data_IF_399362976388
#
_entry.id   IF_399362976388
#
_cell.length_a   1.000
_cell.length_b   1.000
_cell.length_c   1.000
_cell.angle_alpha   90.00
_cell.angle_beta   90.00
_cell.angle_gamma   90.00
#
_symmetry.space_group_name_H-M   'P 1'
#
loop_
_entity.id
_entity.type
_entity.pdbx_description
1 polymer ?
#
# COMPACT_ATOMS: atom_id res chain seq x y z
N UNK A 1 -27.81 69.99 61.27
CA UNK A 1 -28.14 68.51 61.20
C UNK A 1 -29.60 68.47 59.81
N UNK A 2 -28.52 68.27 59.15
CA UNK A 2 -27.94 66.39 58.49
C UNK A 2 -29.13 66.10 57.95
N UNK A 3 -29.16 65.97 56.51
CA UNK A 3 -29.35 64.70 55.18
C UNK A 3 -29.54 65.02 54.04
N UNK A 4 -30.56 65.93 54.24
CA UNK A 4 -31.22 66.86 52.76
C UNK A 4 -30.24 66.85 51.53
N UNK A 5 -29.38 67.95 51.67
CA UNK A 5 -28.30 68.74 50.95
C UNK A 5 -27.39 67.82 49.92
N UNK A 6 -26.93 66.65 50.73
CA UNK A 6 -26.15 65.73 50.21
C UNK A 6 -26.89 64.52 49.02
N UNK A 7 -28.19 64.78 48.67
CA UNK A 7 -28.92 63.48 48.41
C UNK A 7 -29.39 64.39 47.26
N UNK A 8 -29.43 65.64 46.91
CA UNK A 8 -29.44 66.14 45.54
C UNK A 8 -28.84 66.69 44.87
N UNK A 9 -27.28 66.69 45.33
CA UNK A 9 -26.13 66.35 44.91
C UNK A 9 -25.69 65.45 44.44
N UNK A 10 -25.93 64.32 44.69
CA UNK A 10 -25.34 62.72 44.43
C UNK A 10 -26.48 62.37 43.17
N UNK A 11 -27.76 62.96 43.07
CA UNK A 11 -28.79 62.90 41.93
C UNK A 11 -28.46 63.37 40.97
N UNK A 12 -27.65 64.79 40.98
CA UNK A 12 -27.00 65.24 39.26
C UNK A 12 -26.24 65.04 38.94
N UNK A 13 -25.02 64.09 39.65
CA UNK A 13 -24.02 63.52 39.46
C UNK A 13 -23.95 62.01 38.31
N UNK A 14 -25.64 61.32 38.77
CA UNK A 14 -25.28 60.31 38.22
C UNK A 14 -26.49 60.62 36.42
N UNK A 15 -26.86 61.98 36.48
CA UNK A 15 -28.30 62.38 35.22
C UNK A 15 -27.37 63.01 34.32
N UNK A 16 -25.76 63.36 34.53
CA UNK A 16 -24.97 64.36 33.45
C UNK A 16 -23.51 63.33 33.10
N UNK A 17 -23.86 62.08 33.29
CA UNK A 17 -23.08 61.20 32.49
C UNK A 17 -23.23 60.27 32.09
N UNK A 18 -24.01 60.57 30.80
CA UNK A 18 -23.71 60.01 29.57
C UNK A 18 -25.03 60.08 28.81
N UNK A 19 -25.56 60.91 28.32
CA UNK A 19 -26.20 61.28 26.86
C UNK A 19 -26.28 63.19 26.93
N UNK A 20 -24.86 63.46 25.86
CA UNK A 20 -24.94 63.85 24.55
C UNK A 20 -23.66 64.15 24.63
N UNK A 21 -22.71 64.26 23.36
CA UNK A 21 -22.89 63.81 21.72
C UNK A 21 -22.01 63.33 20.79
N UNK A 22 -21.92 62.85 20.35
CA UNK A 22 -20.75 62.62 18.41
C UNK A 22 -19.43 61.96 19.46
N UNK A 23 -19.56 60.75 19.71
CA UNK A 23 -18.38 59.97 18.83
C UNK A 23 -18.80 58.62 17.75
N UNK A 24 -18.48 58.53 16.71
CA UNK A 24 -18.53 57.54 16.18
C UNK A 24 -18.86 55.86 16.32
N UNK A 25 -19.60 55.35 15.53
CA UNK A 25 -19.41 54.14 15.36
C UNK A 25 -18.43 52.87 16.10
N UNK A 26 -18.18 52.58 17.11
CA UNK A 26 -17.51 51.34 16.94
C UNK A 26 -18.39 50.55 17.54
N UNK A 27 -19.09 49.74 16.15
CA UNK A 27 -19.05 48.01 16.39
C UNK A 27 -17.97 47.74 17.50
N UNK A 28 -18.47 46.94 18.66
CA UNK A 28 -16.85 46.78 19.40
C UNK A 28 -16.45 45.47 18.19
N UNK A 29 -15.72 45.51 17.37
CA UNK A 29 -14.89 44.73 16.65
C UNK A 29 -14.79 43.14 17.03
N UNK A 30 -15.91 42.48 17.00
CA UNK A 30 -15.39 40.98 17.70
C UNK A 30 -14.70 40.41 17.31
N UNK A 31 -14.19 39.73 18.01
CA UNK A 31 -12.62 39.28 17.69
C UNK A 31 -12.88 38.05 16.79
N UNK A 32 -11.99 38.33 15.71
CA UNK A 32 -12.40 37.35 13.93
C UNK A 32 -12.94 35.94 14.53
N UNK A 33 -12.57 35.38 15.63
CA UNK A 33 -12.83 33.99 15.87
C UNK A 33 -14.44 33.75 16.01
N UNK A 34 -14.62 34.95 16.95
CA UNK A 34 -15.80 35.08 17.24
C UNK A 34 -16.70 35.02 16.28
N UNK A 35 -16.79 36.74 15.50
CA UNK A 35 -17.31 36.83 14.63
C UNK A 35 -17.86 35.61 13.55
N UNK A 36 -16.11 34.95 13.15
CA UNK A 36 -16.52 33.66 12.40
C UNK A 36 -17.29 32.45 12.94
N UNK A 37 -17.37 32.12 14.10
CA UNK A 37 -18.46 31.40 14.77
C UNK A 37 -20.09 31.78 14.90
N UNK A 38 -20.03 32.97 14.72
CA UNK A 38 -21.40 33.79 14.64
C UNK A 38 -21.40 33.74 13.32
N UNK A 39 -21.29 33.86 12.15
CA UNK A 39 -21.48 33.96 10.69
C UNK A 39 -21.99 32.21 10.38
N UNK A 40 -21.32 31.46 11.10
CA UNK A 40 -21.15 30.12 10.95
C UNK A 40 -22.37 29.71 11.22
N UNK A 41 -23.08 30.10 12.49
CA UNK A 41 -24.43 29.74 13.26
C UNK A 41 -25.34 30.04 12.10
N UNK A 42 -25.29 31.11 11.82
CA UNK A 42 -26.02 32.38 10.76
C UNK A 42 -26.11 31.62 9.66
N UNK A 43 -25.06 30.35 9.27
CA UNK A 43 -25.32 30.06 7.72
C UNK A 43 -24.53 30.44 6.61
N UNK A 44 -24.11 31.87 7.08
CA UNK A 44 -23.76 32.55 6.33
C UNK A 44 -21.99 32.56 5.59
N UNK A 45 -21.98 30.88 5.32
CA UNK A 45 -20.71 30.76 4.97
C UNK A 45 -19.53 31.38 4.85
N UNK A 46 -19.78 31.80 3.29
CA UNK A 46 -18.61 32.81 2.81
C UNK A 46 -17.91 33.28 3.64
N UNK A 47 -18.89 34.66 4.18
CA UNK A 47 -18.04 35.44 5.44
C UNK A 47 -17.91 34.67 6.25
N UNK A 48 -18.54 33.45 6.58
CA UNK A 48 -17.83 33.23 8.03
C UNK A 48 -16.19 32.39 7.44
N UNK A 49 -16.07 31.87 6.28
CA UNK A 49 -15.07 31.74 5.82
C UNK A 49 -13.91 33.11 5.94
N UNK A 50 -14.15 34.12 5.45
CA UNK A 50 -13.56 35.36 5.44
C UNK A 50 -13.12 35.89 6.80
N UNK A 51 -13.74 35.57 7.74
CA UNK A 51 -13.21 36.06 9.26
C UNK A 51 -12.96 34.71 9.88
N UNK A 52 -12.76 33.81 9.64
CA UNK A 52 -12.03 32.53 9.70
C UNK A 52 -10.67 32.76 9.62
N UNK A 53 -10.49 32.90 8.01
CA UNK A 53 -9.25 33.67 7.13
C UNK A 53 -8.34 34.43 8.00
N UNK A 54 -9.04 35.67 9.01
CA UNK A 54 -8.58 36.42 9.70
C UNK A 54 -7.99 36.21 11.27
N UNK A 55 -8.83 35.33 11.15
CA UNK A 55 -8.60 34.65 12.53
C UNK A 55 -7.42 33.70 12.89
N UNK A 56 -7.19 32.72 11.42
CA UNK A 56 -5.89 32.37 11.55
C UNK A 56 -5.22 33.25 11.49
N UNK A 57 -4.64 34.32 11.00
CA UNK A 57 -3.63 35.21 10.74
C UNK A 57 -3.35 35.91 12.02
N UNK A 58 -4.31 36.05 13.27
CA UNK A 58 -4.06 36.71 14.34
C UNK A 58 -4.22 36.05 15.87
N UNK A 59 -4.69 34.74 15.61
CA UNK A 59 -4.40 33.71 16.55
C UNK A 59 -2.96 32.72 16.99
N UNK A 60 -3.67 31.77 18.13
CA UNK A 60 -2.17 31.08 17.70
C UNK A 60 -2.96 29.61 18.70
N UNK A 61 -2.11 28.76 18.43
CA UNK A 61 -2.37 27.58 18.81
C UNK A 61 -3.88 27.36 18.91
N UNK A 62 -4.53 26.23 19.52
CA UNK A 62 -6.12 25.78 19.24
C UNK A 62 -6.86 26.44 18.46
N UNK A 63 -6.67 27.72 18.96
CA UNK A 63 -7.78 28.93 18.16
C UNK A 63 -7.05 29.47 16.76
N UNK A 64 -6.05 29.35 16.64
CA UNK A 64 -5.62 29.15 15.11
C UNK A 64 -5.95 27.74 14.33
N UNK A 65 -6.06 26.45 15.06
CA UNK A 65 -6.16 25.50 14.43
C UNK A 65 -8.11 25.51 13.93
N UNK A 66 -8.52 25.45 15.02
CA UNK A 66 -10.00 25.98 14.48
C UNK A 66 -10.40 27.44 13.26
N UNK A 67 -9.28 27.95 13.58
CA UNK A 67 -10.20 29.00 12.37
C UNK A 67 -9.42 28.76 11.26
N UNK A 68 -8.54 27.85 10.89
CA UNK A 68 -8.16 27.16 9.70
C UNK A 68 -8.98 26.02 9.29
N UNK A 69 -9.75 25.38 10.10
CA UNK A 69 -10.69 24.16 10.04
C UNK A 69 -12.02 25.11 9.34
N UNK A 70 -12.09 25.79 10.33
CA UNK A 70 -13.33 26.29 9.97
C UNK A 70 -13.53 27.26 8.97
N UNK A 71 -12.41 28.17 8.50
CA UNK A 71 -12.23 28.58 6.91
C UNK A 71 -12.75 27.15 5.94
N UNK A 72 -11.67 26.35 5.90
CA UNK A 72 -11.99 25.29 5.10
C UNK A 72 -13.83 24.67 4.95
N UNK A 73 -14.54 24.45 6.54
CA UNK A 73 -15.51 23.71 6.27
C UNK A 73 -16.66 24.68 5.80
N UNK A 74 -16.31 26.29 5.70
CA UNK A 74 -16.88 27.14 5.43
C UNK A 74 -16.90 27.31 3.95
N UNK A 75 -15.86 27.59 3.18
CA UNK A 75 -16.02 27.24 1.88
C UNK A 75 -16.29 25.92 1.27
N UNK A 76 -16.10 24.86 2.11
CA UNK A 76 -16.45 23.60 1.71
C UNK A 76 -18.60 23.74 1.44
N UNK A 77 -19.01 24.47 2.88
CA UNK A 77 -20.36 24.11 2.57
C UNK A 77 -20.91 25.48 1.73
N UNK A 78 -20.32 26.33 1.43
CA UNK A 78 -20.66 27.29 0.37
C UNK A 78 -20.83 26.95 -0.89
N UNK A 79 -19.86 26.08 -1.42
CA UNK A 79 -20.19 25.29 -2.55
C UNK A 79 -21.14 24.26 -2.99
N UNK A 80 -21.01 23.64 -1.87
CA UNK A 80 -22.46 22.66 -1.62
C UNK A 80 -22.97 22.58 -0.12
N UNK A 81 -24.31 23.34 -0.02
CA UNK A 81 -24.64 23.31 1.19
C UNK A 81 -25.31 21.59 1.31
N UNK A 82 -25.33 20.97 0.87
CA UNK A 82 -25.86 19.35 1.54
C UNK A 82 -24.88 19.26 1.73
N UNK A 83 -23.80 19.51 2.43
CA UNK A 83 -22.73 19.09 3.27
C UNK A 83 -23.19 18.92 4.67
N UNK A 84 -24.29 20.08 5.07
CA UNK A 84 -24.49 20.47 6.12
C UNK A 84 -25.03 19.71 7.89
N UNK A 85 -25.40 18.42 6.76
CA UNK A 85 -26.20 17.26 7.70
C UNK A 85 -24.95 16.49 8.03
N UNK A 86 -23.85 16.21 6.64
CA UNK A 86 -22.80 15.46 6.76
C UNK A 86 -21.76 16.20 7.67
N UNK A 87 -21.52 17.66 7.94
CA UNK A 87 -20.14 18.19 8.49
C UNK A 87 -20.77 18.43 9.81
N UNK A 88 -22.30 18.58 10.49
CA UNK A 88 -22.60 18.26 11.67
C UNK A 88 -22.86 16.89 12.31
N UNK A 89 -22.44 16.11 11.23
CA UNK A 89 -22.37 14.50 12.58
C UNK A 89 -20.80 14.75 12.48
N UNK A 90 -19.65 15.39 12.12
CA UNK A 90 -18.23 15.67 12.51
C UNK A 90 -18.25 16.39 13.39
N UNK A 91 -17.64 15.51 14.35
CA UNK A 91 -17.39 16.20 15.44
C UNK A 91 -16.19 16.01 15.75
N UNK A 92 -14.88 16.61 15.35
CA UNK A 92 -13.38 16.73 15.60
C UNK A 92 -12.84 16.54 16.68
N UNK A 93 -13.31 15.28 17.39
CA UNK A 93 -13.28 14.91 18.75
C UNK A 93 -13.59 13.46 19.73
N UNK A 94 -15.26 13.35 18.82
CA UNK A 94 -15.72 11.91 19.01
C UNK A 94 -15.77 10.84 17.78
N UNK A 95 -14.51 9.73 18.25
CA UNK A 95 -14.84 8.58 17.59
C UNK A 95 -15.42 8.58 16.74
N UNK A 96 -14.50 8.44 15.61
CA UNK A 96 -13.81 7.72 14.54
C UNK A 96 -15.09 6.30 14.02
N UNK A 97 -16.29 6.71 13.74
CA UNK A 97 -16.72 5.59 12.98
C UNK A 97 -17.70 6.50 11.96
N UNK A 98 -18.11 5.75 10.92
CA UNK A 98 -19.18 6.27 9.77
C UNK A 98 -19.81 4.79 9.39
N UNK A 99 -21.67 4.82 9.06
CA UNK A 99 -21.85 3.77 8.56
C UNK A 99 -21.33 2.22 8.96
N UNK A 100 -20.63 1.74 10.04
CA UNK A 100 -20.09 0.67 10.97
C UNK A 100 -18.42 0.53 10.15
N UNK A 101 -17.72 1.21 9.61
CA UNK A 101 -16.70 1.74 9.14
C UNK A 101 -15.88 2.71 10.01
N UNK A 102 -14.37 2.86 10.20
CA UNK A 102 -13.72 3.45 11.10
C UNK A 102 -13.56 4.73 10.46
N UNK A 103 -13.61 6.02 10.88
CA UNK A 103 -12.77 7.40 10.17
C UNK A 103 -11.33 7.39 10.52
N UNK A 104 -10.78 6.23 11.08
CA UNK A 104 -9.43 6.42 11.53
C UNK A 104 -8.61 5.87 9.62
N UNK A 105 -7.77 7.03 9.34
CA UNK A 105 -6.88 6.74 8.63
C UNK A 105 -6.22 5.49 8.78
N UNK A 106 -5.69 5.42 10.09
CA UNK A 106 -5.15 3.82 10.81
C UNK A 106 -5.89 2.47 9.68
N UNK A 107 -7.08 2.70 8.93
CA UNK A 107 -7.76 0.93 8.69
C UNK A 107 -7.32 1.31 7.20
N UNK A 108 -6.99 2.38 6.17
CA UNK A 108 -5.78 2.01 5.12
C UNK A 108 -4.43 2.13 5.30
N UNK A 109 -3.76 2.73 6.65
CA UNK A 109 -2.45 1.91 6.34
C UNK A 109 -2.60 0.56 7.11
N UNK A 110 -1.81 -0.21 6.53
CA UNK A 110 -1.39 -1.25 6.67
C UNK A 110 -0.96 -1.82 8.19
N UNK A 111 -1.62 -2.31 9.14
CA UNK A 111 -1.51 -2.88 10.23
C UNK A 111 0.08 -2.80 10.89
N UNK A 112 1.05 -3.28 10.33
CA UNK A 112 1.95 -3.29 10.99
C UNK A 112 2.64 -1.56 10.79
N UNK A 113 2.31 -1.17 9.68
CA UNK A 113 2.74 0.50 9.00
C UNK A 113 2.05 1.17 10.15
N UNK A 114 0.80 1.19 11.35
CA UNK A 114 -0.01 2.27 12.30
C UNK A 114 1.06 3.04 13.00
N UNK A 115 1.44 2.16 13.63
CA UNK A 115 2.10 2.49 14.67
C UNK A 115 3.40 3.44 14.49
N UNK A 116 4.20 3.48 13.47
CA UNK A 116 5.61 3.93 12.92
C UNK A 116 4.53 5.47 12.32
N UNK A 117 3.25 4.79 11.58
CA UNK A 117 3.16 6.58 11.08
C UNK A 117 2.33 7.41 12.36
N UNK A 118 1.73 6.91 13.21
CA UNK A 118 1.45 7.65 14.58
C UNK A 118 2.62 8.12 15.02
N UNK A 119 3.55 7.56 15.41
CA UNK A 119 5.20 7.95 15.51
C UNK A 119 5.77 9.20 15.23
N UNK A 120 5.45 9.02 14.00
CA UNK A 120 5.14 10.51 12.74
C UNK A 120 4.63 11.46 12.88
N UNK A 121 3.41 11.26 12.51
CA UNK A 121 2.70 12.43 12.87
C UNK A 121 2.89 13.21 14.21
N UNK A 122 2.61 12.11 15.46
CA UNK A 122 3.19 13.22 16.63
C UNK A 122 4.58 13.95 16.36
N UNK A 123 5.26 12.83 15.92
CA UNK A 123 6.74 13.77 16.13
C UNK A 123 7.09 15.31 15.39
N UNK A 124 6.36 15.08 14.09
CA UNK A 124 6.23 16.48 13.37
C UNK A 124 5.43 16.94 13.85
N UNK A 125 4.34 17.02 14.77
CA UNK A 125 3.51 17.73 15.26
C UNK A 125 2.53 18.18 13.85
N UNK A 126 2.19 17.67 13.42
CA UNK A 126 1.11 17.40 12.19
C UNK A 126 -0.03 17.77 12.52
N UNK A 127 -1.21 18.80 12.03
CA UNK A 127 -2.55 19.25 12.92
C UNK A 127 -3.57 17.61 12.02
N UNK A 128 -3.64 16.77 12.79
CA UNK A 128 -4.29 15.62 12.48
C UNK A 128 -5.81 16.31 12.10
N UNK A 129 -6.77 17.39 12.69
CA UNK A 129 -7.56 17.65 12.39
C UNK A 129 -7.96 17.52 10.53
N UNK A 130 -6.72 18.23 10.34
CA UNK A 130 -6.46 18.42 8.29
C UNK A 130 -6.13 17.00 7.60
N UNK A 131 -6.01 16.06 8.24
CA UNK A 131 -5.34 14.70 7.78
C UNK A 131 -7.02 14.49 7.76
N UNK A 132 -7.55 14.28 8.84
CA UNK A 132 -9.00 13.62 8.96
C UNK A 132 -9.84 14.57 8.12
N UNK A 133 -9.89 15.68 7.46
CA UNK A 133 -10.35 16.36 6.41
C UNK A 133 -10.14 16.19 5.61
N UNK A 134 -8.82 15.52 5.14
CA UNK A 134 -8.11 15.57 3.67
C UNK A 134 -9.23 13.89 3.39
N UNK A 135 -9.10 13.05 4.69
CA UNK A 135 -9.98 11.86 4.74
C UNK A 135 -11.21 12.16 4.16
N UNK A 136 -12.03 12.72 4.75
CA UNK A 136 -13.25 12.86 4.66
C UNK A 136 -13.74 13.29 3.29
N UNK A 137 -12.89 14.53 2.38
CA UNK A 137 -12.78 14.55 1.35
C UNK A 137 -12.70 13.73 -0.06
N UNK A 138 -11.61 12.74 0.36
CA UNK A 138 -11.74 11.54 -0.32
C UNK A 138 -12.50 10.10 0.05
N UNK A 139 -13.34 10.22 1.07
CA UNK A 139 -14.30 9.43 1.21
C UNK A 139 -15.47 9.81 0.45
N UNK A 140 -16.02 11.07 0.42
CA UNK A 140 -16.82 11.86 -0.47
C UNK A 140 -16.71 11.69 -1.85
N UNK A 141 -15.59 11.40 -2.51
CA UNK A 141 -15.17 11.48 -3.57
C UNK A 141 -15.58 13.19 -4.44
N UNK A 142 -14.42 13.90 -3.24
CA UNK A 142 -14.21 15.20 -3.55
C UNK A 142 -12.52 15.90 -3.62
N UNK A 143 -11.91 14.83 -4.46
CA UNK A 143 -10.59 14.42 -4.62
C UNK A 143 -9.83 15.94 -5.10
N UNK A 144 -10.61 16.81 -5.89
CA UNK A 144 -9.62 18.43 -6.34
C UNK A 144 -10.06 19.07 -5.07
N UNK A 145 -10.80 19.38 -3.98
CA UNK A 145 -10.59 19.71 -2.75
C UNK A 145 -9.55 19.52 -1.95
N UNK A 146 -9.42 18.31 -2.21
CA UNK A 146 -7.84 18.20 -1.54
C UNK A 146 -6.57 19.00 -1.24
N UNK A 147 -6.23 19.25 -2.49
CA UNK A 147 -5.25 19.98 -2.58
C UNK A 147 -4.94 21.86 -1.85
N UNK A 148 -6.61 22.61 -1.90
CA UNK A 148 -6.82 23.64 -0.92
C UNK A 148 -6.77 22.85 0.94
N UNK A 149 -6.98 21.84 1.04
CA UNK A 149 -6.67 21.68 2.36
C UNK A 149 -5.28 21.61 2.56
N UNK A 150 -4.14 20.75 2.06
CA UNK A 150 -2.88 20.40 2.10
C UNK A 150 -2.12 21.82 2.16
N UNK A 151 -2.94 23.14 1.02
CA UNK A 151 -1.90 24.08 0.81
C UNK A 151 -1.95 25.17 2.23
N UNK A 152 -2.88 24.29 2.80
CA UNK A 152 -3.13 25.00 4.75
C UNK A 152 -2.02 24.17 5.77
N UNK A 153 -1.32 23.46 5.26
CA UNK A 153 -0.27 22.47 5.83
C UNK A 153 1.08 23.21 5.80
N UNK A 154 1.69 24.18 5.12
CA UNK A 154 2.54 24.49 4.29
C UNK A 154 3.97 23.54 5.04
N UNK A 155 4.79 23.06 6.11
CA UNK A 155 5.24 22.57 6.99
C UNK A 155 5.23 20.85 6.73
N UNK A 156 4.20 20.60 6.49
CA UNK A 156 3.70 18.95 6.05
C UNK A 156 3.28 18.96 4.78
N UNK A 157 3.29 19.48 3.66
CA UNK A 157 3.11 19.18 2.12
C UNK A 157 3.11 18.04 2.19
N UNK A 158 4.78 17.90 1.89
CA UNK A 158 5.28 16.62 1.47
C UNK A 158 4.73 15.41 1.94
N UNK A 159 4.22 15.56 3.63
CA UNK A 159 3.99 14.33 4.40
C UNK A 159 2.59 13.91 3.80
N UNK A 160 1.91 15.08 3.88
CA UNK A 160 0.05 14.93 3.08
C UNK A 160 -0.06 14.37 2.36
N UNK A 161 0.92 14.97 1.40
CA UNK A 161 1.26 13.83 -0.47
C UNK A 161 1.33 12.61 -0.28
N UNK A 162 2.18 12.68 0.31
CA UNK A 162 2.40 10.66 0.43
C UNK A 162 1.58 10.15 1.29
N UNK A 163 0.11 10.31 2.23
CA UNK A 163 -0.37 9.77 2.54
C UNK A 163 -1.89 10.07 1.80
N UNK A 164 -1.77 10.65 0.57
CA UNK A 164 -2.63 10.95 -0.43
C UNK A 164 -2.30 9.41 -1.50
N UNK A 165 -0.81 9.82 -1.76
CA UNK A 165 -0.55 8.77 -2.87
C UNK A 165 -0.44 6.85 -1.98
N UNK A 166 -0.57 6.85 -0.92
CA UNK A 166 -0.22 5.70 -0.14
C UNK A 166 -2.40 5.66 -0.01
N UNK A 167 -3.37 6.17 0.31
CA UNK A 167 -4.35 6.13 -0.07
C UNK A 167 -4.80 5.74 -1.76
N UNK A 168 -4.29 6.59 -2.49
CA UNK A 168 -4.73 6.20 -3.80
C UNK A 168 -4.46 4.42 -4.07
N UNK A 169 -3.11 4.37 -3.72
CA UNK A 169 -2.51 3.00 -4.01
C UNK A 169 -3.20 1.94 -3.06
N UNK A 170 -4.26 2.11 -2.06
CA UNK A 170 -4.88 1.03 -1.39
C UNK A 170 -6.20 1.07 -2.20
N UNK A 171 -6.85 2.09 -2.54
CA UNK A 171 -8.23 2.24 -3.66
C UNK A 171 -7.78 1.67 -4.88
N UNK A 172 -6.70 1.81 -5.46
CA UNK A 172 -6.11 0.99 -6.67
C UNK A 172 -6.13 -0.95 -6.10
N UNK A 173 -5.66 -1.11 -4.98
CA UNK A 173 -5.65 -2.44 -4.91
C UNK A 173 -7.20 -3.03 -4.36
N UNK A 174 -8.05 -2.02 -3.75
CA UNK A 174 -9.15 -2.68 -3.42
C UNK A 174 -9.98 -2.84 -4.43
N UNK A 175 -10.02 -2.32 -5.90
CA UNK A 175 -10.50 -2.54 -6.82
C UNK A 175 -11.63 -1.19 -6.77
N UNK A 176 -11.74 -0.53 -6.12
CA UNK A 176 -12.98 0.81 -6.21
C UNK A 176 -12.63 1.36 -7.51
N UNK A 177 -12.76 1.20 -8.52
CA UNK A 177 -12.84 1.17 -9.89
C UNK A 177 -13.17 3.03 -10.25
N UNK A 178 -12.63 3.68 -10.40
CA UNK A 178 -12.59 5.29 -10.56
C UNK A 178 -11.78 6.28 -9.22
N UNK A 179 -12.17 5.80 -8.27
CA UNK A 179 -11.80 7.14 -7.11
C UNK A 179 -10.30 6.94 -6.96
N UNK A 180 -9.43 5.74 -6.93
CA UNK A 180 -7.88 5.50 -7.08
C UNK A 180 -7.15 6.48 -8.40
N UNK A 181 -7.58 6.22 -9.50
CA UNK A 181 -6.73 7.32 -10.65
C UNK A 181 -7.18 8.56 -10.41
N UNK A 182 -8.16 9.37 -9.74
CA UNK A 182 -8.54 10.88 -9.97
C UNK A 182 -7.37 11.30 -8.65
N UNK A 183 -7.05 10.48 -8.19
CA UNK A 183 -6.16 11.10 -6.38
C UNK A 183 -4.83 10.92 -6.89
N UNK A 184 -4.17 9.90 -7.82
CA UNK A 184 -2.91 9.83 -8.62
C UNK A 184 -2.76 11.24 -9.63
N UNK A 185 -3.76 12.05 -10.07
CA UNK A 185 -3.80 13.01 -11.07
C UNK A 185 -3.80 14.01 -10.14
N UNK A 186 -4.31 14.14 -9.01
CA UNK A 186 -4.42 15.36 -8.47
C UNK A 186 -2.56 15.64 -7.69
N UNK A 187 -2.37 14.55 -7.39
CA UNK A 187 -1.03 14.58 -6.67
C UNK A 187 -0.11 14.59 -7.80
N UNK A 188 -0.08 13.73 -9.10
CA UNK A 188 0.53 14.32 -10.18
C UNK A 188 0.38 15.55 -10.28
N UNK A 189 -0.16 16.43 -10.39
CA UNK A 189 -0.55 18.07 -10.52
C UNK A 189 0.16 19.15 -9.38
N UNK A 190 0.12 18.40 -8.39
CA UNK A 190 0.87 19.03 -6.82
C UNK A 190 1.31 18.64 -6.20
N UNK A 191 2.39 17.28 -6.69
CA UNK A 191 3.46 16.70 -6.23
C UNK A 191 4.46 18.08 -5.78
N UNK A 192 5.00 17.61 -4.34
CA UNK A 192 6.33 18.86 -4.33
C UNK A 192 7.45 18.29 -4.18
N UNK A 193 7.73 17.05 -4.80
CA UNK A 193 8.55 16.56 -5.29
C UNK A 193 8.50 15.49 -6.52
N UNK A 194 10.16 15.05 -7.35
CA UNK A 194 10.21 14.75 -8.08
C UNK A 194 9.74 13.22 -7.75
N UNK A 195 9.68 12.36 -6.76
CA UNK A 195 9.61 11.13 -6.44
C UNK A 195 8.33 11.09 -6.29
N UNK A 196 7.20 11.39 -5.43
CA UNK A 196 5.83 11.50 -5.69
C UNK A 196 5.24 11.87 -6.65
N UNK A 197 5.73 12.80 -7.94
CA UNK A 197 5.50 12.68 -9.07
C UNK A 197 5.58 11.80 -10.26
N UNK A 198 6.85 10.91 -9.76
CA UNK A 198 6.84 9.89 -10.35
C UNK A 198 6.09 8.32 -9.51
N UNK A 199 5.76 8.51 -8.58
CA UNK A 199 5.00 7.61 -8.18
C UNK A 199 3.33 7.86 -8.56
N UNK A 200 2.73 8.93 -8.65
CA UNK A 200 1.61 9.63 -9.34
C UNK A 200 1.61 8.91 -10.57
N UNK A 201 2.99 8.90 -11.62
CA UNK A 201 2.92 8.65 -12.86
C UNK A 201 2.41 7.14 -13.12
N UNK A 202 3.57 6.04 -12.49
CA UNK A 202 3.26 4.72 -12.15
C UNK A 202 1.62 4.45 -11.67
N UNK A 203 1.20 4.97 -11.17
CA UNK A 203 -0.30 4.78 -10.57
C UNK A 203 -1.20 4.96 -11.78
N UNK A 204 -0.89 6.10 -12.48
CA UNK A 204 -1.89 6.71 -13.64
C UNK A 204 -1.87 5.33 -14.47
N UNK A 205 -0.39 5.38 -15.19
CA UNK A 205 -0.25 4.11 -15.68
C UNK A 205 -0.81 2.68 -15.84
N UNK A 206 -0.78 2.31 -14.40
CA UNK A 206 -1.41 0.90 -14.10
C UNK A 206 -3.15 1.50 -14.02
N UNK A 207 -3.87 2.80 -13.37
CA UNK A 207 -4.97 2.89 -13.80
C UNK A 207 -5.82 2.79 -15.20
N UNK A 208 -4.60 3.54 -16.60
CA UNK A 208 -4.83 3.38 -17.60
C UNK A 208 -5.07 1.93 -18.17
N UNK A 209 -4.68 1.21 -17.65
CA UNK A 209 -4.38 -0.58 -17.79
C UNK A 209 -5.55 -0.98 -17.61
N UNK A 210 -6.71 -0.94 -16.23
CA UNK A 210 -7.38 -1.03 -15.81
C UNK A 210 -8.92 -0.40 -16.87
N UNK A 211 -8.79 1.08 -16.83
CA UNK A 211 -9.82 1.38 -17.36
C UNK A 211 -9.44 2.45 -18.68
N UNK A 212 -9.38 1.11 -19.48
CA UNK A 212 -8.40 2.65 -20.47
C UNK A 212 -9.61 3.52 -21.31
N UNK A 213 -10.55 3.16 -21.38
CA UNK A 213 -12.09 4.25 -21.54
C UNK A 213 -11.40 5.69 -20.95
N UNK A 214 -10.93 5.58 -20.02
CA UNK A 214 -10.68 7.26 -19.45
C UNK A 214 -8.77 7.04 -19.56
N UNK A 215 -8.35 6.79 -20.42
CA UNK A 215 -6.86 6.73 -20.40
C UNK A 215 -6.33 7.87 -20.36
N UNK A 216 -5.29 8.43 -20.11
CA UNK A 216 -5.00 9.59 -19.72
C UNK A 216 -3.10 9.88 -20.63
N UNK A 217 -2.78 10.50 -21.24
CA UNK A 217 -1.50 10.80 -22.06
C UNK A 217 -0.55 11.23 -20.96
N UNK A 218 0.20 9.87 -20.54
CA UNK A 218 1.42 10.63 -19.90
C UNK A 218 2.58 9.19 -19.58
N UNK A 219 3.51 10.20 -20.03
CA UNK A 219 4.64 9.67 -21.27
C UNK A 219 5.55 8.58 -19.60
N UNK A 220 5.93 7.38 -19.76
CA UNK A 220 6.65 6.35 -19.20
C UNK A 220 8.16 7.08 -18.81
N UNK A 221 8.67 6.93 -17.40
CA UNK A 221 9.68 7.61 -16.86
C UNK A 221 10.87 6.66 -17.28
N UNK A 222 11.65 7.35 -18.07
CA UNK A 222 13.12 6.85 -18.99
C UNK A 222 13.99 5.88 -18.30
N UNK A 223 13.29 5.13 -16.82
CA UNK A 223 14.17 4.68 -16.16
C UNK A 223 13.68 3.30 -16.39
N UNK A 224 14.59 2.45 -15.86
CA UNK A 224 14.63 1.03 -15.22
C UNK A 224 13.87 0.55 -13.95
N UNK A 225 13.43 2.05 -13.71
CA UNK A 225 13.25 1.93 -11.84
C UNK A 225 11.53 2.24 -12.07
N UNK A 226 11.24 2.12 -11.35
CA UNK A 226 9.48 2.54 -10.88
C UNK A 226 9.56 2.94 -9.30
N UNK A 227 8.35 3.36 -9.23
CA UNK A 227 7.72 3.63 -7.56
C UNK A 227 6.82 2.74 -7.74
N UNK A 228 6.58 2.58 -6.22
CA UNK A 228 4.72 1.68 -6.04
C UNK A 228 4.64 1.59 -4.29
N UNK A 229 3.91 2.21 -3.91
CA UNK A 229 3.47 2.16 -2.54
C UNK A 229 4.84 2.96 -1.78
N UNK A 230 4.97 4.14 -2.25
CA UNK A 230 6.31 4.73 -2.12
C UNK A 230 7.86 4.16 -1.89
N UNK A 231 7.85 3.26 -2.41
CA UNK A 231 9.43 2.34 -2.43
C UNK A 231 9.81 2.19 -4.09
N UNK A 232 10.64 2.82 -3.92
CA UNK A 232 11.30 2.57 -5.30
C UNK A 232 12.09 1.14 -5.50
N UNK A 233 12.02 0.91 -6.99
CA UNK A 233 11.76 -0.89 -7.46
C UNK A 233 11.99 -0.91 -8.93
N UNK A 234 13.56 -1.96 -8.65
CA UNK A 234 14.04 -1.86 -10.24
C UNK A 234 13.87 -2.95 -10.75
N UNK A 235 13.17 -3.28 -11.69
CA UNK A 235 13.18 -4.14 -12.93
C UNK A 235 14.06 -5.53 -12.84
N UNK A 236 15.67 -5.04 -12.66
CA UNK A 236 16.71 -6.05 -12.38
C UNK A 236 17.42 -5.74 -10.92
N UNK A 237 16.07 -5.92 -10.07
CA UNK A 237 16.46 -6.15 -8.59
C UNK A 237 16.92 -7.94 -8.59
N UNK A 238 17.78 -7.90 -7.39
CA UNK A 238 18.45 -9.71 -7.40
C UNK A 238 17.58 -10.80 -7.20
N UNK A 239 16.54 -10.13 -6.92
CA UNK A 239 15.43 -11.45 -6.78
C UNK A 239 14.63 -11.51 -8.21
N UNK A 240 14.87 -10.93 -8.88
CA UNK A 240 14.13 -10.38 -10.36
C UNK A 240 14.85 -11.65 -10.94
N UNK A 241 14.27 -12.53 -12.02
CA UNK A 241 14.46 -13.23 -12.90
C UNK A 241 14.89 -12.84 -13.77
N UNK A 242 14.59 -11.26 -14.25
CA UNK A 242 15.03 -10.38 -15.58
C UNK A 242 17.22 -9.99 -15.06
N UNK A 243 17.18 -10.13 -14.11
CA UNK A 243 18.79 -9.57 -13.75
C UNK A 243 19.59 -10.00 -14.15
N UNK A 244 19.82 -11.39 -15.09
CA UNK A 244 20.58 -11.95 -15.76
C UNK A 244 20.83 -11.39 -17.15
N UNK A 245 19.64 -10.82 -17.30
CA UNK A 245 19.36 -10.09 -19.25
C UNK A 245 20.12 -8.70 -18.52
N UNK A 246 20.17 -8.06 -17.68
CA UNK A 246 20.03 -6.58 -17.08
C UNK A 246 21.53 -5.93 -18.16
N UNK A 247 22.63 -6.80 -18.42
CA UNK A 247 23.71 -5.91 -19.25
C UNK A 247 23.67 -5.76 -20.80
N UNK A 248 22.60 -6.86 -21.59
CA UNK A 248 22.45 -6.90 -22.94
C UNK A 248 21.17 -6.39 -22.97
N UNK A 249 19.79 -6.04 -21.59
CA UNK A 249 18.80 -5.04 -21.91
C UNK A 249 19.39 -3.39 -22.04
N UNK A 250 20.16 -3.37 -21.09
CA UNK A 250 20.51 -1.60 -20.93
C UNK A 250 21.27 -1.51 -22.14
N UNK A 251 22.61 -2.41 -22.87
CA UNK A 251 22.89 -1.77 -24.03
C UNK A 251 22.15 -1.80 -25.34
N UNK A 252 21.12 -3.03 -25.36
CA UNK A 252 20.43 -2.92 -27.03
C UNK A 252 19.17 -2.66 -26.85
N UNK A 253 18.46 -3.10 -25.43
CA UNK A 253 17.07 -2.99 -25.26
C UNK A 253 16.15 -1.34 -24.91
N UNK A 254 17.04 -0.67 -24.67
CA UNK A 254 16.12 0.40 -24.54
C UNK A 254 14.68 1.07 -25.10
N UNK A 255 14.34 0.42 -26.46
CA UNK A 255 13.11 0.83 -27.01
C UNK A 255 12.28 -0.33 -26.33
N UNK A 256 12.44 -1.37 -26.19
CA UNK A 256 11.38 -1.99 -25.34
C UNK A 256 11.63 -1.86 -23.55
N UNK A 257 12.03 -1.00 -23.10
CA UNK A 257 12.50 -0.56 -21.45
C UNK A 257 11.08 -0.21 -20.87
N UNK A 258 9.94 0.25 -21.55
CA UNK A 258 8.63 1.04 -21.21
C UNK A 258 8.16 -0.73 -21.03
N UNK A 259 8.12 -1.35 -22.00
CA UNK A 259 7.11 -2.71 -22.02
C UNK A 259 8.19 -3.72 -20.66
N UNK A 260 9.07 -3.96 -20.47
CA UNK A 260 10.11 -4.56 -19.27
C UNK A 260 9.51 -3.85 -18.11
N UNK A 261 9.20 -2.95 -18.02
CA UNK A 261 9.20 -2.16 -16.41
C UNK A 261 7.53 -2.21 -16.21
N UNK A 262 6.63 -2.26 -17.23
CA UNK A 262 5.45 -2.34 -17.06
C UNK A 262 4.47 -3.75 -17.26
N UNK A 263 5.79 -4.53 -17.10
CA UNK A 263 5.09 -5.97 -17.12
C UNK A 263 5.92 -6.10 -15.70
N UNK A 264 7.02 -5.59 -15.21
CA UNK A 264 7.41 -6.00 -13.82
C UNK A 264 6.24 -5.48 -12.69
N UNK A 265 5.98 -4.16 -13.24
CA UNK A 265 4.80 -3.23 -11.93
C UNK A 265 3.64 -3.85 -12.32
N UNK A 266 3.13 -4.69 -13.35
CA UNK A 266 1.77 -5.53 -13.54
C UNK A 266 1.85 -7.13 -12.54
N UNK A 267 3.02 -7.45 -13.13
CA UNK A 267 3.60 -8.41 -11.83
C UNK A 267 3.52 -7.94 -10.27
N UNK A 268 4.43 -7.13 -9.89
CA UNK A 268 4.58 -6.59 -8.75
C UNK A 268 3.23 -6.47 -7.75
N UNK A 269 2.49 -5.70 -8.67
CA UNK A 269 1.23 -4.90 -8.22
C UNK A 269 -0.05 -5.99 -8.53
N UNK A 270 0.48 -6.89 -8.94
CA UNK A 270 -0.41 -8.54 -8.81
C UNK A 270 -0.51 -8.88 -7.45
N UNK A 271 0.81 -9.40 -6.93
CA UNK A 271 1.71 -9.36 -5.68
C UNK A 271 0.75 -8.93 -3.92
N UNK A 272 0.04 -7.88 -4.80
CA UNK A 272 -0.64 -7.30 -3.48
C UNK A 272 -1.90 -7.07 -3.88
N UNK A 273 -2.88 -7.51 -4.23
CA UNK A 273 -4.22 -7.75 -4.99
C UNK A 273 -4.63 -9.15 -3.87
N UNK A 274 -5.69 -9.25 -3.53
CA UNK A 274 -6.64 -10.13 -2.76
C UNK A 274 -6.85 -11.24 -4.21
N UNK A 275 -7.09 -11.02 -5.26
CA UNK A 275 -7.96 -11.69 -6.22
C UNK A 275 -6.54 -11.11 -7.41
N UNK A 276 -5.12 -12.17 -7.64
CA UNK A 276 -4.70 -11.72 -8.48
C UNK A 276 -4.06 -11.75 -9.84
N UNK A 277 -4.58 -13.37 -10.13
CA UNK A 277 -4.74 -13.99 -11.35
C UNK A 277 -5.39 -13.46 -12.55
N UNK A 278 -6.14 -12.54 -12.24
CA UNK A 278 -6.54 -11.79 -13.76
C UNK A 278 -6.01 -10.81 -14.00
N UNK A 279 -5.21 -10.24 -13.16
CA UNK A 279 -4.27 -9.02 -13.75
C UNK A 279 -3.46 -9.91 -13.96
N UNK A 280 -2.75 -11.04 -13.72
CA UNK A 280 -1.40 -11.78 -14.11
C UNK A 280 -2.04 -12.01 -15.42
N UNK A 281 -3.22 -12.65 -16.05
CA UNK A 281 -3.45 -12.79 -17.16
C UNK A 281 -3.53 -11.85 -18.40
N UNK A 282 -3.99 -10.53 -17.80
CA UNK A 282 -4.14 -9.16 -18.61
C UNK A 282 -2.59 -9.08 -18.83
N UNK A 283 -1.47 -8.92 -18.15
CA UNK A 283 -0.10 -9.09 -18.02
C UNK A 283 0.16 -9.71 -18.99
N UNK A 284 0.11 -11.01 -19.27
CA UNK A 284 0.50 -11.90 -20.22
C UNK A 284 -0.03 -11.35 -21.92
N UNK A 285 -1.47 -11.34 -21.55
CA UNK A 285 -2.16 -10.51 -23.20
C UNK A 285 -1.00 -8.82 -23.55
N UNK A 286 -1.11 -8.40 -22.26
CA UNK A 286 0.08 -7.55 -22.85
C UNK A 286 1.37 -7.21 -23.49
N UNK A 287 1.72 -8.63 -22.57
CA UNK A 287 3.35 -8.99 -23.11
C UNK A 287 3.22 -9.49 -24.35
N UNK A 288 2.35 -10.22 -24.77
CA UNK A 288 2.01 -10.85 -25.60
C UNK A 288 1.49 -10.41 -27.29
N UNK A 289 0.79 -9.04 -27.14
CA UNK A 289 0.99 -7.98 -28.15
C UNK A 289 2.10 -7.31 -28.56
N UNK A 290 3.51 -7.56 -27.28
CA UNK A 290 4.38 -6.54 -28.19
C UNK A 290 5.57 -7.62 -28.28
N UNK A 291 4.84 -9.07 -28.00
CA UNK A 291 6.29 -9.92 -28.65
C UNK A 291 6.88 -9.54 -30.03
N UNK A 292 6.21 -8.67 -30.73
CA UNK A 292 7.11 -8.66 -32.26
C UNK A 292 8.23 -7.79 -31.98
N UNK A 293 7.99 -7.19 -30.97
CA UNK A 293 9.01 -6.11 -30.64
C UNK A 293 10.17 -6.51 -29.83
N UNK A 294 9.87 -7.49 -29.40
CA UNK A 294 11.08 -8.48 -28.56
C UNK A 294 11.81 -9.38 -29.44
N UNK A 295 11.48 -10.01 -30.64
CA UNK A 295 11.73 -11.17 -31.71
C UNK A 295 12.61 -9.83 -32.33
N UNK A 296 12.20 -8.60 -32.44
CA UNK A 296 12.74 -7.18 -33.59
C UNK A 296 14.02 -6.88 -33.09
N UNK A 297 14.46 -6.75 -31.53
CA UNK A 297 15.33 -6.26 -30.78
C UNK A 297 16.20 -7.50 -30.73
N UNK A 298 15.87 -9.03 -30.78
CA UNK A 298 16.86 -10.18 -30.33
C UNK A 298 16.71 -10.33 -29.00
N UNK A 299 15.37 -9.73 -28.07
CA UNK A 299 15.05 -10.16 -26.68
C UNK A 299 14.31 -11.05 -26.46
N UNK A 300 14.26 -12.36 -27.26
CA UNK A 300 13.33 -12.99 -26.98
C UNK A 300 13.25 -14.23 -26.14
N UNK A 301 14.33 -14.01 -25.34
CA UNK A 301 14.98 -14.95 -23.84
C UNK A 301 14.31 -14.01 -22.79
N UNK A 302 13.95 -12.39 -22.72
CA UNK A 302 13.38 -11.68 -21.62
C UNK A 302 12.07 -11.83 -22.02
N UNK A 303 11.83 -11.98 -23.37
CA UNK A 303 10.04 -12.04 -23.46
C UNK A 303 9.43 -13.74 -22.62
N UNK A 304 10.63 -14.62 -22.80
CA UNK A 304 10.32 -15.63 -21.97
C UNK A 304 9.98 -15.74 -20.59
N UNK A 305 11.20 -14.97 -20.37
CA UNK A 305 11.50 -14.89 -19.00
C UNK A 305 10.38 -14.42 -17.85
N UNK A 306 10.15 -13.28 -18.90
CA UNK A 306 8.92 -12.22 -18.06
C UNK A 306 7.79 -13.26 -18.09
N UNK A 307 7.11 -13.75 -19.50
CA UNK A 307 6.22 -14.49 -19.56
C UNK A 307 5.88 -15.46 -18.76
N UNK A 308 7.06 -16.39 -18.69
CA UNK A 308 7.29 -18.01 -17.39
C UNK A 308 6.81 -16.75 -16.02
N UNK A 309 7.49 -16.11 -15.96
CA UNK A 309 7.18 -15.20 -14.23
C UNK A 309 5.61 -14.87 -14.12
N UNK A 310 4.93 -14.74 -15.11
CA UNK A 310 3.44 -14.55 -15.14
C UNK A 310 2.77 -15.81 -15.22
N UNK A 311 3.11 -16.80 -15.34
CA UNK A 311 2.51 -18.35 -15.04
C UNK A 311 2.81 -18.91 -14.44
N UNK A 312 4.09 -18.33 -13.40
CA UNK A 312 4.47 -19.09 -12.61
C UNK A 312 3.93 -19.09 -11.53
N UNK A 313 3.63 -17.50 -11.09
CA UNK A 313 2.85 -16.53 -10.15
C UNK A 313 1.31 -16.88 -10.09
N UNK A 314 0.50 -17.08 -11.66
CA UNK A 314 -0.58 -17.87 -11.49
C UNK A 314 -0.42 -19.37 -10.93
N UNK A 315 0.13 -20.05 -11.43
CA UNK A 315 -0.17 -21.77 -10.68
C UNK A 315 0.32 -21.62 -9.38
N UNK A 316 1.17 -21.09 -8.98
CA UNK A 316 1.36 -20.56 -7.26
C UNK A 316 0.41 -20.44 -6.35
N UNK A 317 -0.22 -19.34 -6.98
CA UNK A 317 -1.96 -19.24 -6.41
C UNK A 317 -2.68 -20.26 -6.46
N UNK A 318 -2.68 -20.67 -7.62
CA UNK A 318 -4.13 -22.00 -8.00
C UNK A 318 -3.61 -23.00 -6.87
N UNK A 319 -2.10 -23.29 -6.56
CA UNK A 319 -1.91 -24.29 -5.14
C UNK A 319 -1.51 -23.66 -4.29
N UNK A 320 -1.34 -22.67 -3.79
CA UNK A 320 -1.49 -22.19 -2.70
C UNK A 320 -3.27 -22.26 -1.80
N UNK A 321 -4.32 -21.93 -3.25
CA UNK A 321 -5.64 -21.60 -3.27
C UNK A 321 -6.45 -23.36 -3.11
N UNK A 322 -5.13 -24.22 -3.44
CA UNK A 322 -5.73 -25.37 -3.06
C UNK A 322 -6.50 -25.98 -4.47
N UNK A 323 -6.22 -25.19 -5.78
CA UNK A 323 -6.79 -25.50 -6.70
C UNK A 323 -5.75 -26.17 -7.76
N UNK A 324 -5.73 -27.48 -7.64
CA UNK A 324 -4.73 -28.11 -7.68
C UNK A 324 -4.64 -28.41 -9.45
N UNK A 325 -5.78 -28.36 -10.15
CA UNK A 325 -5.70 -28.77 -11.30
C UNK A 325 -5.38 -28.00 -12.17
N UNK A 326 -5.86 -26.38 -11.81
CA UNK A 326 -5.41 -25.64 -11.99
C UNK A 326 -3.65 -25.17 -12.21
N UNK A 327 -3.50 -25.61 -11.03
CA UNK A 327 -1.62 -25.17 -11.23
C UNK A 327 -1.45 -25.92 -12.18
N UNK A 328 -1.61 -27.34 -11.85
CA UNK A 328 -1.10 -28.19 -12.60
C UNK A 328 -0.75 -28.16 -14.04
N UNK A 329 -2.19 -27.42 -14.54
CA UNK A 329 -2.04 -26.81 -16.14
C UNK A 329 -0.96 -25.75 -16.45
N UNK A 330 -0.90 -24.95 -15.46
CA UNK A 330 -0.40 -23.99 -15.59
C UNK A 330 1.26 -24.23 -15.51
N UNK A 331 1.76 -25.17 -14.63
CA UNK A 331 3.39 -25.53 -14.34
C UNK A 331 3.44 -25.95 -15.76
N UNK A 332 3.09 -26.97 -16.57
CA UNK A 332 2.74 -28.14 -17.61
C UNK A 332 3.28 -27.10 -18.78
N UNK A 333 2.67 -25.95 -18.74
CA UNK A 333 2.75 -25.43 -19.94
C UNK A 333 4.39 -24.41 -20.41
N UNK A 334 4.97 -24.49 -18.76
CA UNK A 334 6.03 -23.65 -19.33
C UNK A 334 6.97 -25.23 -19.34
N UNK A 335 6.97 -26.18 -18.91
CA UNK A 335 7.63 -27.17 -19.29
C UNK A 335 8.64 -27.85 -20.66
N UNK A 336 7.56 -27.19 -21.58
CA UNK A 336 8.01 -27.50 -23.06
C UNK A 336 9.13 -26.49 -23.63
N UNK A 337 9.68 -25.54 -23.09
CA UNK A 337 10.88 -25.07 -23.72
C UNK A 337 12.63 -24.42 -22.73
N UNK A 338 12.40 -25.70 -21.81
CA UNK A 338 13.89 -26.54 -21.23
C UNK A 338 14.46 -26.09 -20.12
N UNK A 339 13.81 -25.73 -19.23
CA UNK A 339 14.43 -25.70 -17.61
C UNK A 339 13.53 -26.08 -16.29
N UNK A 340 13.48 -27.17 -16.21
CA UNK A 340 12.73 -27.72 -15.30
C UNK A 340 13.08 -27.70 -14.11
N UNK A 341 13.66 -27.22 -13.24
CA UNK A 341 14.00 -26.92 -11.99
C UNK A 341 12.91 -26.02 -10.75
N UNK A 342 12.04 -24.84 -11.65
CA UNK A 342 11.26 -24.42 -10.75
C UNK A 342 9.64 -25.08 -11.12
N UNK A 343 9.65 -25.41 -12.02
CA UNK A 343 8.35 -26.39 -12.46
C UNK A 343 8.13 -27.88 -11.21
N UNK A 344 9.11 -28.29 -11.59
CA UNK A 344 9.63 -29.72 -10.39
C UNK A 344 9.17 -29.31 -9.13
N UNK A 345 9.21 -28.57 -8.38
CA UNK A 345 9.05 -28.33 -7.12
C UNK A 345 7.53 -27.87 -6.82
N UNK A 346 6.63 -27.16 -8.06
CA UNK A 346 5.04 -26.95 -8.26
C UNK A 346 4.32 -28.15 -8.28
N UNK A 347 5.40 -29.29 -9.13
CA UNK A 347 4.62 -30.85 -9.38
C UNK A 347 4.48 -31.43 -7.92
N UNK A 348 5.89 -31.19 -7.63
CA UNK A 348 6.15 -32.16 -5.98
C UNK A 348 5.31 -31.62 -4.71
N UNK A 349 4.47 -30.49 -5.09
CA UNK A 349 3.54 -29.67 -3.97
C UNK A 349 2.54 -30.41 -4.50
N UNK A 350 2.12 -30.32 -5.49
CA UNK A 350 1.16 -30.78 -6.30
C UNK A 350 0.50 -32.40 -6.00
N UNK A 351 1.70 -33.38 -5.99
CA UNK A 351 1.69 -34.45 -5.32
C UNK A 351 1.49 -34.57 -4.25
N UNK A 352 2.23 -34.31 -3.28
CA UNK A 352 2.10 -34.25 -2.08
C UNK A 352 0.75 -34.22 -1.64
N UNK A 353 0.15 -32.85 -2.07
CA UNK A 353 -1.37 -32.22 -1.59
C UNK A 353 -2.51 -33.39 -2.31
N UNK A 354 -1.98 -34.15 -3.47
CA UNK A 354 -2.62 -35.12 -4.01
C UNK A 354 -3.10 -36.57 -2.99
N UNK A 355 -2.02 -36.63 -2.58
CA UNK A 355 -1.86 -37.49 -0.80
C UNK A 355 -0.45 -38.60 -1.34
N UNK A 356 0.65 -38.28 -2.49
CA UNK A 356 1.22 -39.21 -2.31
C UNK A 356 2.51 -39.35 -1.74
N UNK A 357 3.02 -40.64 -1.08
CA UNK A 357 3.94 -40.31 -0.25
C UNK A 357 5.14 -39.54 -0.86
N UNK A 358 5.92 -39.11 0.31
CA UNK A 358 7.09 -38.51 0.21
C UNK A 358 8.18 -39.35 -0.65
N UNK A 359 8.53 -40.48 -0.06
CA UNK A 359 9.13 -41.29 -0.83
C UNK A 359 9.08 -41.31 -2.96
N UNK A 360 7.75 -41.69 -3.49
CA UNK A 360 7.31 -41.41 -4.43
C UNK A 360 7.65 -39.76 -5.35
N UNK A 361 7.52 -38.53 -4.48
CA UNK A 361 7.57 -37.09 -4.81
C UNK A 361 9.13 -37.25 -4.58
N UNK A 362 10.07 -37.79 -3.85
CA UNK A 362 11.68 -37.75 -3.79
C UNK A 362 12.19 -38.74 -4.49
N UNK A 363 11.51 -39.81 -5.51
CA UNK A 363 12.16 -40.32 -6.72
C UNK A 363 11.61 -39.39 -8.22
N UNK A 364 10.83 -38.73 -8.12
CA UNK A 364 10.33 -38.13 -8.96
C UNK A 364 11.26 -36.64 -9.11
N UNK A 365 11.38 -36.07 -8.29
CA UNK A 365 12.30 -35.64 -7.89
C UNK A 365 13.97 -35.15 -8.04
N UNK A 366 14.33 -36.46 -7.58
CA UNK A 366 15.64 -37.12 -7.52
C UNK A 366 16.82 -36.89 -8.72
N UNK A 367 16.27 -37.15 -10.11
CA UNK A 367 17.09 -36.37 -11.03
C UNK A 367 17.15 -34.95 -11.63
N UNK A 368 16.69 -33.84 -10.58
CA UNK A 368 16.55 -32.46 -10.53
C UNK A 368 17.61 -31.65 -9.75
N UNK A 369 18.30 -31.33 -10.38
CA UNK A 369 19.88 -31.11 -9.87
C UNK A 369 19.89 -29.66 -8.67
N UNK A 370 19.29 -29.89 -8.06
CA UNK A 370 19.30 -28.56 -6.79
C UNK A 370 20.56 -28.19 -6.50
N UNK A 371 20.28 -26.42 -6.30
CA UNK A 371 21.73 -25.95 -5.87
C UNK A 371 21.37 -25.49 -4.26
N UNK A 372 22.35 -25.21 -4.17
CA UNK A 372 21.75 -24.43 -2.84
C UNK A 372 20.98 -23.09 -2.58
N UNK A 373 20.18 -23.10 -3.68
CA UNK A 373 19.18 -22.19 -3.87
C UNK A 373 18.29 -22.73 -4.67
N UNK A 374 17.17 -22.24 -4.70
CA UNK A 374 15.81 -22.35 -5.00
C UNK A 374 14.90 -21.16 -5.36
N UNK A 375 13.99 -21.40 -6.53
CA UNK A 375 13.02 -20.47 -6.64
C UNK A 375 11.67 -20.71 -6.39
N UNK A 376 10.69 -20.15 -5.71
CA UNK A 376 8.71 -20.09 -5.33
C UNK A 376 8.66 -19.07 -5.57
N UNK A 377 7.22 -19.09 -6.65
CA UNK A 377 6.46 -17.67 -6.60
C UNK A 377 7.41 -16.92 -7.42
N UNK A 378 8.41 -17.22 -8.40
CA UNK A 378 9.08 -15.88 -9.15
C UNK A 378 10.38 -15.51 -8.08
N UNK A 379 10.69 -15.67 -6.86
CA UNK A 379 11.60 -15.16 -6.37
C UNK A 379 12.71 -16.23 -5.73
N UNK A 380 14.13 -15.89 -5.69
CA UNK A 380 15.49 -16.50 -5.51
C UNK A 380 15.28 -16.61 -3.89
N UNK A 381 15.58 -18.22 -3.36
CA UNK A 381 15.48 -18.28 -1.66
C UNK A 381 16.68 -19.00 -1.74
N UNK A 382 17.24 -18.52 -0.75
CA UNK A 382 19.02 -19.71 -0.48
C UNK A 382 18.08 -20.83 0.58
N UNK A 383 18.28 -21.82 0.50
CA UNK A 383 18.47 -22.87 1.66
C UNK A 383 18.53 -22.71 3.33
N UNK A 384 20.07 -21.95 3.19
CA UNK A 384 20.39 -21.40 4.11
C UNK A 384 20.03 -20.25 4.71
N UNK A 385 19.08 -19.81 4.52
CA UNK A 385 18.53 -18.14 4.19
C UNK A 385 18.17 -18.02 5.76
N UNK A 386 18.11 -19.27 7.41
CA UNK A 386 17.41 -19.66 8.17
C UNK A 386 19.17 -19.65 9.13
N UNK A 387 19.42 -19.00 10.22
CA UNK A 387 20.81 -18.76 11.03
C UNK A 387 20.05 -20.59 11.50
N UNK A 388 19.11 -21.02 12.12
CA UNK A 388 19.06 -22.23 12.78
C UNK A 388 19.81 -23.62 11.61
N UNK A 389 19.42 -23.37 10.34
CA UNK A 389 20.46 -24.13 9.38
C UNK A 389 21.51 -23.55 8.72
N UNK A 390 21.96 -22.41 8.93
CA UNK A 390 23.63 -21.49 8.65
C UNK A 390 24.26 -22.03 10.01
N UNK A 391 23.52 -22.20 10.75
CA UNK A 391 24.69 -22.98 11.62
C UNK A 391 25.18 -24.15 12.13
N UNK A 392 24.25 -25.00 11.25
CA UNK A 392 24.00 -26.42 11.36
C UNK A 392 24.38 -27.07 9.48
N UNK A 393 25.01 -26.18 8.63
CA UNK A 393 25.09 -26.43 7.44
C UNK A 393 25.83 -27.65 7.32
N UNK A 394 27.04 -27.77 8.43
CA UNK A 394 27.36 -28.90 7.77
C UNK A 394 27.16 -30.45 8.44
N UNK A 395 26.28 -30.21 8.79
CA UNK A 395 25.25 -31.40 9.40
C UNK A 395 24.38 -31.60 8.48
N UNK A 396 23.72 -30.54 7.53
CA UNK A 396 22.48 -30.57 6.65
C UNK A 396 23.14 -31.19 5.56
N UNK A 397 24.52 -30.91 5.05
CA UNK A 397 25.49 -31.25 3.76
C UNK A 397 25.59 -32.82 3.66
N UNK A 398 26.20 -33.24 4.69
CA UNK A 398 25.84 -34.71 5.32
C UNK A 398 24.80 -35.26 4.99
N UNK A 399 23.83 -34.87 5.12
CA UNK A 399 22.17 -35.48 5.01
C UNK A 399 21.84 -35.13 3.52
N UNK A 400 22.51 -34.25 2.74
CA UNK A 400 22.38 -34.20 1.58
C UNK A 400 23.16 -34.99 0.45
N UNK A 401 23.49 -35.98 0.63
CA UNK A 401 24.16 -36.82 0.06
C UNK A 401 22.80 -38.16 -0.25
N UNK A 402 21.53 -38.20 0.31
CA UNK A 402 20.39 -38.81 0.69
C UNK A 402 19.52 -37.84 -0.11
N UNK A 403 18.60 -38.15 -1.16
CA UNK A 403 18.27 -37.29 -2.02
C UNK A 403 17.10 -36.84 -1.07
N UNK A 404 16.62 -38.07 -0.72
CA UNK A 404 15.42 -37.75 0.24
C UNK A 404 15.07 -36.65 1.03
N UNK A 405 16.12 -36.74 1.47
CA UNK A 405 16.41 -35.20 2.64
C UNK A 405 16.42 -33.91 2.65
N UNK A 406 17.53 -33.78 1.11
CA UNK A 406 17.34 -32.77 0.80
C UNK A 406 15.99 -32.21 -0.02
N UNK A 407 14.92 -33.51 -0.46
CA UNK A 407 13.90 -33.00 -0.83
C UNK A 407 13.02 -32.80 -0.17
N UNK A 408 12.89 -33.28 1.22
CA UNK A 408 12.10 -33.12 2.31
C UNK A 408 12.17 -31.61 3.27
N UNK A 409 14.03 -30.85 3.11
CA UNK A 409 13.57 -30.07 3.97
C UNK A 409 13.58 -28.75 2.34
N UNK A 410 13.55 -29.14 1.27
CA UNK A 410 13.03 -27.90 0.41
C UNK A 410 11.67 -27.46 0.45
N UNK A 411 10.63 -29.04 0.41
CA UNK A 411 9.26 -29.09 0.90
C UNK A 411 8.90 -28.74 1.70
N UNK A 412 9.79 -28.89 3.04
CA UNK A 412 9.21 -28.22 4.54
C UNK A 412 9.45 -26.79 3.99
N UNK A 413 10.46 -26.39 3.74
CA UNK A 413 10.98 -24.84 3.99
C UNK A 413 9.55 -24.12 2.83
N UNK A 414 9.44 -25.12 1.55
CA UNK A 414 8.38 -23.82 0.73
C UNK A 414 6.86 -23.89 1.58
N UNK A 415 6.42 -25.30 2.03
CA UNK A 415 5.37 -25.11 2.93
C UNK A 415 5.22 -24.13 3.82
N UNK A 416 6.57 -23.61 4.78
CA UNK A 416 6.66 -22.69 5.59
C UNK A 416 6.37 -21.29 4.89
N UNK A 417 7.18 -21.10 3.81
CA UNK A 417 6.88 -19.95 2.59
C UNK A 417 5.70 -19.77 1.79
N UNK A 418 5.36 -20.93 2.26
CA UNK A 418 3.67 -20.73 1.25
C UNK A 418 2.49 -20.83 2.07
N UNK A 419 2.81 -20.49 3.95
CA UNK A 419 1.84 -20.21 4.72
C UNK A 419 1.05 -21.76 5.36
N UNK A 420 1.59 -23.24 4.23
CA UNK A 420 1.46 -24.36 4.63
C UNK A 420 1.40 -25.13 5.84
N UNK A 421 1.47 -24.64 6.75
CA UNK A 421 1.84 -25.10 8.20
C UNK A 421 1.23 -26.72 8.47
N UNK A 422 0.04 -26.73 7.96
CA UNK A 422 -0.68 -28.02 7.98
C UNK A 422 0.19 -29.63 7.17
N UNK A 423 1.23 -29.20 6.25
CA UNK A 423 1.85 -29.81 5.44
C UNK A 423 3.27 -29.71 5.85
N UNK A 424 3.27 -28.98 6.39
CA UNK A 424 4.86 -28.74 7.08
C UNK A 424 5.03 -29.07 8.59
N UNK A 425 3.73 -29.53 9.08
CA UNK A 425 3.33 -30.51 10.55
C UNK A 425 3.58 -32.05 10.11
N UNK A 426 2.60 -32.31 9.09
CA UNK A 426 2.57 -33.29 8.54
C UNK A 426 4.09 -34.16 7.93
N UNK A 427 4.66 -33.54 7.76
CA UNK A 427 6.16 -33.82 7.08
C UNK A 427 6.96 -33.93 8.13
N UNK A 428 6.97 -33.18 9.16
CA UNK A 428 7.97 -33.10 10.39
C UNK A 428 7.30 -34.45 11.49
N UNK A 429 6.15 -34.62 11.21
CA UNK A 429 5.94 -35.90 12.19
C UNK A 429 6.33 -37.21 11.35
N UNK A 430 5.74 -37.03 9.80
CA UNK A 430 6.29 -38.40 9.09
C UNK A 430 8.36 -38.86 9.53
N UNK A 431 8.69 -37.01 9.59
CA UNK A 431 10.54 -37.81 9.53
C UNK A 431 10.48 -37.89 11.06
N UNK A 432 10.08 -37.26 12.65
CA UNK A 432 9.94 -37.46 13.73
C UNK A 432 10.09 -39.46 13.81
N UNK A 433 8.47 -39.93 13.04
CA UNK A 433 8.40 -41.01 13.37
C UNK A 433 9.34 -42.28 12.48
N UNK A 434 9.90 -41.77 11.34
CA UNK A 434 10.54 -42.88 10.68
C UNK A 434 12.41 -42.30 10.81
N UNK A 435 12.41 -42.05 11.60
CA UNK A 435 14.00 -41.45 11.43
C UNK A 435 14.77 -41.09 12.84
N UNK A 436 16.39 -41.25 13.02
CA UNK A 436 16.89 -41.45 14.38
C UNK A 436 16.76 -40.14 14.74
N UNK A 437 16.87 -39.65 15.94
CA UNK A 437 17.53 -38.46 16.60
C UNK A 437 17.74 -37.03 16.16
N UNK A 438 19.25 -37.72 15.92
CA UNK A 438 20.20 -37.11 15.30
C UNK A 438 19.73 -36.19 13.71
N UNK A 439 18.96 -36.82 12.94
CA UNK A 439 17.91 -36.49 11.64
C UNK A 439 17.13 -35.79 12.37
N UNK A 440 16.04 -36.00 12.91
CA UNK A 440 14.89 -35.47 12.96
C UNK A 440 14.50 -34.29 14.13
N UNK A 441 15.89 -33.86 14.76
CA UNK A 441 16.49 -32.87 15.84
C UNK A 441 17.08 -31.51 14.97
N UNK A 442 17.65 -32.14 13.64
CA UNK A 442 17.58 -30.78 12.52
C UNK A 442 16.30 -30.32 12.00
N UNK A 443 15.46 -31.18 11.86
CA UNK A 443 13.55 -30.49 11.54
C UNK A 443 13.28 -30.09 12.52
N UNK A 444 13.36 -30.99 14.23
CA UNK A 444 12.52 -29.94 14.98
C UNK A 444 12.78 -28.35 14.98
N UNK A 445 14.46 -28.14 14.94
CA UNK A 445 15.25 -26.56 14.99
C UNK A 445 14.14 -25.92 13.96
N UNK A 446 13.85 -26.45 13.11
CA UNK A 446 13.22 -25.49 12.15
C UNK A 446 11.27 -25.47 12.56
N UNK A 447 11.25 -26.18 13.26
CA UNK A 447 9.92 -26.20 13.83
C UNK A 447 9.19 -24.13 13.82
N UNK A 448 9.73 -23.31 14.97
CA UNK A 448 9.68 -22.48 14.79
C UNK A 448 9.47 -21.41 13.95
N UNK A 449 9.75 -21.85 12.32
CA UNK A 449 9.58 -21.46 11.17
C UNK A 449 7.97 -21.92 10.76
N UNK A 450 7.46 -22.72 11.37
CA UNK A 450 6.10 -23.00 10.71
C UNK A 450 5.20 -21.59 11.22
N UNK A 451 4.12 -21.89 9.92
CA UNK A 451 3.48 -20.53 9.70
C UNK A 451 2.61 -21.50 11.53
N UNK A 452 2.47 -20.29 12.37
CA UNK A 452 1.54 -20.34 13.92
C UNK A 452 0.05 -20.24 13.45
N UNK A 453 -0.28 -19.58 12.59
CA UNK A 453 -1.50 -19.12 11.75
C UNK A 453 -1.94 -20.33 10.66
N UNK A 454 -2.87 -21.75 11.01
CA UNK A 454 -3.32 -21.56 9.74
C UNK A 454 -4.43 -21.17 9.06
N UNK A 455 -4.86 -19.99 9.40
CA UNK A 455 -6.07 -19.00 8.46
C UNK A 455 -5.05 -18.02 7.84
N UNK A 456 -4.13 -17.69 8.13
CA UNK A 456 -2.95 -16.78 7.62
C UNK A 456 -2.17 -17.35 5.99
N UNK A 457 -3.14 -18.81 5.49
CA UNK A 457 -3.05 -19.25 4.01
C UNK A 457 -3.28 -17.57 3.06
N UNK A 458 -4.17 -16.96 3.37
CA UNK A 458 -4.47 -15.73 2.33
C UNK A 458 -3.33 -14.40 2.75
N UNK A 459 -1.86 -14.23 3.47
CA UNK A 459 -1.51 -13.70 3.64
C UNK A 459 -0.03 -13.42 3.29
N UNK A 460 0.37 -14.47 3.03
CA UNK A 460 1.90 -14.84 2.56
C UNK A 460 2.67 -14.00 1.77
N UNK A 461 1.98 -12.63 0.51
CA UNK A 461 2.55 -12.37 -0.30
C UNK A 461 3.02 -10.97 0.12
N UNK A 462 2.26 -10.51 1.84
CA UNK A 462 2.27 -9.05 2.52
C UNK A 462 4.05 -9.59 3.47
N UNK A 463 3.88 -10.36 4.04
CA UNK A 463 5.21 -10.61 4.80
C UNK A 463 6.50 -11.42 4.19
N UNK A 464 6.48 -11.08 2.66
CA UNK A 464 7.53 -11.25 1.98
C UNK A 464 8.43 -10.09 1.57
N UNK A 465 8.36 -8.82 2.04
CA UNK A 465 9.25 -7.70 2.04
C UNK A 465 10.37 -7.25 2.64
#
# INVERSE_FOLDING_TARGET
MKLSCIICLSLLSLLFCSCNDQSSTTVKEQEPLQKARSLFEEKKWDKAAEEFDLAQKTQSGMDQDEAQLGSIVCHLLSQNPRWEEQIKLWQPGMRGYWHGKSFTAIESIPLDKRDAFYDILKKEDMPFSYLLLVQFLLLEGYENSVSAVVEKMPQHKKLAWDFILLTAWENLKQKQGNEGEVLFEVVYQNAVSQEQKDEAIYGILLGNFFTPERKKEISFPKLWEYRLDLKKISAFRSSSPLNVYRSPLEKDGLSLQQHIVFCDMLFSFGGFLLEPVNLWEQGLAYLDKYKQDFLANNQQEAYDCLRKRFYHAIAWFHCIKGDLEKAGNRFVFETLEGKKEREDLGFALILWKQGHPLSDIVKQLSSVAWKEEYFVGGRKFSFYRLPSRENKRSEIEKLWAEPYHKIAFILFDVFCLTGDGRSAHILLDQIVSEFPENIYSLYMAEEENIPKDPYAENQIWEKLD
#
